data_IF_719466353106
#
_entry.id   IF_719466353106
#
_cell.length_a   1.000
_cell.length_b   1.000
_cell.length_c   1.000
_cell.angle_alpha   90.00
_cell.angle_beta   90.00
_cell.angle_gamma   90.00
#
_symmetry.space_group_name_H-M   'P 1'
#
loop_
_entity.id
_entity.type
_entity.pdbx_description
1 polymer ?
#
# COMPACT_ATOMS: atom_id res chain seq x y z
N UNK A 1 -2.39 -8.56 -29.85
CA UNK A 1 -1.69 -9.00 -28.76
C UNK A 1 -0.95 -7.46 -28.05
N UNK A 2 -1.76 -7.75 -26.73
CA UNK A 2 -1.20 -6.17 -25.88
C UNK A 2 0.15 -5.98 -25.82
N UNK A 3 1.25 -5.52 -26.50
CA UNK A 3 2.35 -5.59 -26.33
C UNK A 3 2.75 -5.54 -24.90
N UNK A 4 3.79 -6.82 -24.98
CA UNK A 4 4.92 -6.83 -23.71
C UNK A 4 5.06 -5.70 -23.11
N UNK A 5 5.02 -4.82 -21.96
CA UNK A 5 5.31 -3.45 -20.97
C UNK A 5 6.98 -3.40 -21.22
N UNK A 6 7.73 -2.32 -22.32
CA UNK A 6 8.78 -2.32 -22.17
C UNK A 6 9.62 -2.85 -21.21
N UNK A 7 10.55 -3.42 -21.06
CA UNK A 7 11.61 -3.80 -19.47
C UNK A 7 11.67 -3.01 -18.79
N UNK A 8 11.49 -2.52 -17.70
CA UNK A 8 11.49 -1.46 -16.84
C UNK A 8 13.23 -1.37 -16.35
N UNK A 9 13.36 -0.05 -16.00
CA UNK A 9 15.11 -0.57 -15.72
C UNK A 9 15.28 -1.09 -14.58
N UNK A 10 16.53 -2.17 -14.58
CA UNK A 10 17.29 -3.08 -14.03
C UNK A 10 17.64 -2.16 -12.71
N UNK A 11 16.90 -2.76 -11.41
CA UNK A 11 18.17 -1.95 -10.45
C UNK A 11 18.88 -2.50 -9.66
N UNK A 12 20.07 -2.35 -9.83
CA UNK A 12 21.34 -2.73 -9.35
C UNK A 12 22.22 -1.87 -7.58
N UNK A 13 21.76 -0.45 -8.09
CA UNK A 13 22.04 0.22 -6.62
C UNK A 13 20.75 0.86 -6.36
N UNK A 14 21.27 1.26 -4.40
CA UNK A 14 20.33 1.91 -3.51
C UNK A 14 19.93 3.03 -4.21
N UNK A 15 18.84 3.70 -4.52
CA UNK A 15 18.38 5.02 -4.73
C UNK A 15 16.93 5.47 -4.69
N UNK A 16 16.23 6.35 -5.64
CA UNK A 16 14.83 6.31 -5.79
C UNK A 16 15.06 6.64 -7.13
N UNK A 17 13.92 5.81 -7.38
CA UNK A 17 13.79 5.93 -9.41
C UNK A 17 12.20 6.51 -9.43
N UNK A 18 11.86 6.75 -10.64
CA UNK A 18 10.81 6.94 -11.15
C UNK A 18 10.07 5.51 -12.19
N UNK A 19 9.16 4.96 -11.73
CA UNK A 19 8.75 4.33 -12.58
C UNK A 19 7.57 4.44 -12.60
N UNK A 20 6.86 3.57 -13.49
CA UNK A 20 5.28 2.83 -13.28
C UNK A 20 5.16 2.09 -12.18
N UNK A 21 3.55 1.96 -11.78
CA UNK A 21 3.24 0.48 -10.62
C UNK A 21 3.67 -0.38 -11.25
N UNK A 22 3.55 -1.03 -12.29
CA UNK A 22 3.43 -2.05 -13.26
C UNK A 22 5.10 -2.03 -12.88
N UNK A 23 6.16 -1.50 -14.04
CA UNK A 23 7.52 -1.89 -13.30
C UNK A 23 7.88 -1.93 -11.57
N UNK A 24 7.38 -1.46 -10.84
CA UNK A 24 7.42 -1.05 -9.12
C UNK A 24 7.20 -2.67 -8.81
N UNK A 25 6.03 -3.22 -9.58
CA UNK A 25 5.47 -4.85 -9.13
C UNK A 25 6.16 -5.46 -9.74
N UNK A 26 6.56 -5.36 -10.75
CA UNK A 26 7.67 -6.78 -11.68
C UNK A 26 8.78 -7.11 -10.84
N UNK A 27 9.26 -6.20 -9.68
CA UNK A 27 10.52 -6.55 -8.87
C UNK A 27 11.52 -6.39 -9.75
N UNK A 28 11.98 -4.93 -10.16
CA UNK A 28 12.85 -4.83 -11.10
C UNK A 28 14.39 -5.14 -10.38
N UNK A 29 14.55 -5.63 -9.40
CA UNK A 29 16.00 -6.15 -8.87
C UNK A 29 16.11 -7.64 -8.88
N UNK A 30 17.90 -7.39 -9.84
CA UNK A 30 18.25 -9.04 -10.00
C UNK A 30 18.34 -10.00 -9.01
N UNK A 31 17.53 -11.22 -8.85
CA UNK A 31 17.69 -12.02 -7.58
C UNK A 31 16.29 -11.69 -6.63
N UNK A 32 15.74 -10.44 -6.76
CA UNK A 32 14.53 -10.04 -6.29
C UNK A 32 14.59 -9.05 -4.60
N UNK A 33 13.30 -8.54 -4.59
CA UNK A 33 13.26 -7.66 -3.65
C UNK A 33 11.99 -7.88 -2.67
N UNK A 34 12.38 -7.27 -0.99
CA UNK A 34 11.32 -7.63 -0.76
C UNK A 34 10.37 -5.85 -0.14
N UNK A 35 9.24 -6.09 -0.38
CA UNK A 35 8.00 -5.05 -0.45
C UNK A 35 7.48 -5.12 0.96
N UNK A 36 6.78 -3.76 1.11
CA UNK A 36 6.04 -3.69 2.72
C UNK A 36 5.47 -4.86 2.96
N UNK A 37 4.56 -5.06 1.44
CA UNK A 37 3.51 -6.16 0.92
C UNK A 37 3.56 -7.34 1.51
N UNK A 38 4.87 -7.72 1.01
CA UNK A 38 5.63 -9.10 0.82
C UNK A 38 6.08 -9.23 2.37
N UNK A 39 6.66 -8.36 2.70
CA UNK A 39 7.27 -8.76 3.99
C UNK A 39 5.73 -9.26 5.12
N UNK A 40 4.71 -8.65 4.85
CA UNK A 40 3.27 -9.22 5.64
C UNK A 40 3.25 -10.51 5.23
N UNK A 41 3.24 -10.97 3.29
CA UNK A 41 2.63 -11.73 3.39
C UNK A 41 2.87 -13.22 4.15
N UNK A 42 4.31 -12.86 3.63
CA UNK A 42 5.59 -13.99 4.45
C UNK A 42 5.02 -14.28 5.99
N UNK A 43 4.65 -13.69 6.88
CA UNK A 43 3.88 -13.72 8.05
C UNK A 43 2.55 -14.30 8.63
N UNK A 44 1.93 -14.65 9.29
CA UNK A 44 0.89 -15.17 9.59
C UNK A 44 -0.45 -14.06 9.48
N UNK A 45 -1.46 -13.91 8.84
CA UNK A 45 -1.75 -14.89 8.38
C UNK A 45 -1.87 -15.80 7.06
N UNK A 46 -0.30 -14.81 6.26
CA UNK A 46 0.16 -15.78 4.71
C UNK A 46 1.21 -16.77 5.58
N UNK A 47 2.01 -16.81 4.44
CA UNK A 47 3.14 -18.10 4.88
C UNK A 47 4.27 -17.85 3.61
N UNK A 48 5.40 -18.18 3.36
CA UNK A 48 6.11 -17.90 2.31
C UNK A 48 5.49 -18.93 0.95
N UNK A 49 5.52 -20.03 1.49
CA UNK A 49 4.69 -20.86 0.18
C UNK A 49 4.12 -20.12 -0.55
N UNK A 50 2.84 -19.37 0.10
CA UNK A 50 1.87 -18.53 -0.61
C UNK A 50 2.31 -16.94 -1.38
N UNK A 51 3.54 -16.85 -0.21
CA UNK A 51 4.59 -15.54 -0.90
C UNK A 51 5.22 -15.82 -2.23
N UNK A 52 5.83 -16.69 -2.28
CA UNK A 52 6.09 -17.87 -3.76
C UNK A 52 6.04 -17.94 -4.57
N UNK A 53 4.31 -18.64 -4.94
CA UNK A 53 3.27 -18.86 -5.52
C UNK A 53 2.88 -17.48 -6.21
N UNK A 54 2.82 -16.24 -5.75
CA UNK A 54 2.68 -14.96 -5.89
C UNK A 54 3.35 -14.39 -6.55
N UNK A 55 5.02 -14.64 -6.46
CA UNK A 55 5.63 -14.27 -7.31
C UNK A 55 5.80 -14.82 -7.90
N UNK A 56 5.26 -16.21 -8.68
CA UNK A 56 5.97 -16.66 -9.72
C UNK A 56 5.16 -17.21 -10.86
N UNK A 57 3.35 -16.86 -10.03
CA UNK A 57 2.36 -16.83 -11.31
C UNK A 57 1.65 -15.49 -11.18
N UNK A 58 1.95 -14.23 -10.57
CA UNK A 58 1.51 -13.49 -10.58
C UNK A 58 0.34 -13.48 -9.00
N UNK A 59 -0.26 -11.96 -8.97
CA UNK A 59 -1.65 -12.10 -8.44
C UNK A 59 -2.73 -12.35 -8.68
N UNK A 60 -3.69 -12.89 -8.80
CA UNK A 60 -4.95 -12.89 -8.81
C UNK A 60 -5.73 -11.94 -9.52
N UNK A 61 -6.24 -10.71 -10.79
CA UNK A 61 -6.50 -9.27 -10.79
C UNK A 61 -7.69 -9.44 -9.44
N UNK A 62 -7.33 -8.58 -8.69
CA UNK A 62 -8.27 -7.88 -7.58
C UNK A 62 -9.27 -7.07 -8.59
N UNK A 63 -10.61 -7.52 -8.14
CA UNK A 63 -11.07 -5.91 -8.68
C UNK A 63 -10.62 -4.74 -7.84
N UNK A 64 -9.45 -4.19 -7.93
CA UNK A 64 -9.57 -2.90 -7.64
C UNK A 64 -10.65 -1.99 -7.91
N UNK A 65 -10.50 -1.66 -6.17
CA UNK A 65 -11.70 -0.11 -6.52
C UNK A 65 -11.14 0.79 -7.41
N UNK A 66 -11.65 0.87 -8.38
CA UNK A 66 -11.49 2.05 -9.29
C UNK A 66 -11.77 3.77 -8.98
N UNK A 67 -12.60 3.68 -8.18
CA UNK A 67 -12.73 4.74 -6.78
C UNK A 67 -11.78 5.42 -6.05
N UNK A 68 -11.25 4.29 -5.01
CA UNK A 68 -9.88 4.22 -4.31
C UNK A 68 -8.80 4.42 -5.04
N UNK A 69 -8.57 4.06 -6.09
CA UNK A 69 -7.26 4.64 -7.10
C UNK A 69 -7.36 6.23 -7.53
N UNK A 70 -8.59 6.01 -8.11
CA UNK A 70 -9.03 7.22 -8.85
C UNK A 70 -9.18 8.62 -7.68
N UNK A 71 -9.42 8.17 -6.21
CA UNK A 71 -9.27 9.38 -5.10
C UNK A 71 -7.81 9.38 -5.40
N UNK A 72 -7.23 8.16 -4.79
CA UNK A 72 -5.36 8.38 -4.83
C UNK A 72 -4.95 9.41 -5.96
N UNK A 73 -5.15 9.06 -7.10
CA UNK A 73 -4.17 9.86 -7.77
C UNK A 73 -4.73 11.08 -8.11
N UNK A 74 -6.25 11.39 -7.97
CA UNK A 74 -6.73 12.73 -8.01
C UNK A 74 -6.04 13.35 -6.59
N UNK A 75 -6.13 12.91 -5.26
CA UNK A 75 -5.50 13.29 -4.07
C UNK A 75 -4.12 13.76 -4.47
N UNK A 76 -3.31 13.01 -4.99
CA UNK A 76 -1.79 12.76 -5.19
C UNK A 76 -1.57 13.60 -6.50
N UNK A 77 -2.01 13.97 -7.49
CA UNK A 77 -2.16 14.58 -8.54
C UNK A 77 -1.17 14.19 -9.82
N UNK A 78 -1.39 12.64 -9.80
CA UNK A 78 -0.45 11.84 -10.62
C UNK A 78 -1.61 10.61 -10.78
N UNK A 79 -1.35 9.61 -11.46
CA UNK A 79 -2.03 8.65 -11.94
C UNK A 79 -2.13 8.45 -13.13
N UNK A 80 -3.40 7.33 -13.49
CA UNK A 80 -4.13 7.30 -14.84
C UNK A 80 -4.70 8.63 -15.06
N UNK A 81 -5.04 8.71 -16.30
CA UNK A 81 -6.86 9.56 -16.55
C UNK A 81 -7.90 8.98 -15.99
N UNK A 82 -8.60 10.00 -15.29
CA UNK A 82 -9.79 9.72 -15.26
C UNK A 82 -10.82 9.84 -15.98
N UNK A 83 -11.78 9.48 -16.55
CA UNK A 83 -12.63 9.42 -17.75
C UNK A 83 -13.95 9.05 -17.10
N UNK A 84 -14.88 10.24 -17.19
CA UNK A 84 -16.23 10.57 -17.13
C UNK A 84 -17.19 9.58 -18.33
N UNK A 85 -17.49 8.41 -17.72
CA UNK A 85 -18.78 7.84 -18.55
C UNK A 85 -20.24 8.24 -18.16
N UNK A 86 -21.04 8.78 -19.52
CA UNK A 86 -22.00 9.04 -19.13
C UNK A 86 -23.09 8.76 -19.25
N UNK A 87 -22.87 7.73 -18.16
CA UNK A 87 -24.00 6.68 -18.30
C UNK A 87 -24.12 5.87 -16.56
N UNK A 88 -25.23 5.68 -16.12
CA UNK A 88 -25.32 5.01 -14.81
C UNK A 88 -25.21 3.50 -14.45
N UNK A 89 -25.30 3.16 -15.87
CA UNK A 89 -25.44 1.84 -15.75
C UNK A 89 -24.81 1.08 -17.14
N UNK A 90 -23.22 0.63 -16.95
CA UNK A 90 -22.79 -0.01 -18.09
C UNK A 90 -23.20 -1.12 -18.98
N UNK A 91 -24.18 -1.46 -19.56
CA UNK A 91 -25.57 -2.41 -19.63
C UNK A 91 -25.13 -2.30 -21.18
N UNK A 92 -25.46 -1.52 -21.90
CA UNK A 92 -25.18 -1.07 -23.18
C UNK A 92 -23.78 -1.20 -23.86
N UNK A 93 -24.27 -2.10 -25.21
CA UNK A 93 -22.92 -2.16 -26.00
C UNK A 93 -21.88 -1.40 -26.06
N UNK A 94 -22.69 -0.40 -26.43
CA UNK A 94 -21.80 1.61 -26.40
C UNK A 94 -21.34 1.96 -25.36
N UNK A 95 -21.73 1.57 -24.33
CA UNK A 95 -20.87 1.89 -22.73
C UNK A 95 -19.94 1.07 -22.53
N UNK A 96 -20.29 0.03 -23.15
CA UNK A 96 -19.10 -1.27 -22.70
C UNK A 96 -18.04 -1.05 -23.61
N UNK A 97 -18.42 -0.48 -24.69
CA UNK A 97 -17.56 -0.76 -25.59
C UNK A 97 -16.45 1.06 -25.40
N UNK A 98 -17.37 1.50 -24.91
CA UNK A 98 -16.29 2.84 -24.72
C UNK A 98 -15.94 3.16 -23.08
N UNK A 99 -16.27 2.09 -22.20
CA UNK A 99 -14.94 1.58 -21.00
C UNK A 99 -13.83 0.78 -21.40
N UNK A 100 -14.35 0.13 -22.48
CA UNK A 100 -13.41 -0.99 -22.76
C UNK A 100 -12.12 0.01 -23.63
N UNK A 101 -12.50 0.79 -23.98
CA UNK A 101 -11.86 1.59 -24.81
C UNK A 101 -10.74 3.13 -24.19
N UNK A 102 -11.34 3.24 -22.89
CA UNK A 102 -10.69 3.88 -21.94
C UNK A 102 -9.88 2.69 -21.33
N UNK A 103 -10.10 1.90 -20.31
CA UNK A 103 -8.81 0.59 -20.15
C UNK A 103 -8.11 0.14 -20.67
N UNK A 104 -8.15 0.23 -22.42
CA UNK A 104 -7.52 -0.04 -23.42
C UNK A 104 -5.90 1.05 -23.71
N UNK A 105 -6.52 1.92 -23.17
CA UNK A 105 -5.61 3.16 -23.24
C UNK A 105 -4.62 3.49 -21.98
N UNK A 106 -5.42 2.38 -20.81
CA UNK A 106 -4.74 2.67 -19.39
C UNK A 106 -5.62 3.79 -19.05
N UNK A 107 -6.72 4.39 -18.68
CA UNK A 107 -7.25 5.47 -17.91
C UNK A 107 -7.97 4.51 -17.22
N UNK A 108 -8.67 5.21 -16.34
CA UNK A 108 -10.09 4.90 -15.15
C UNK A 108 -11.21 5.42 -15.89
N UNK A 109 -11.96 4.95 -16.37
CA UNK A 109 -13.89 4.78 -16.33
C UNK A 109 -14.04 4.91 -15.10
N UNK A 110 -15.37 6.04 -15.15
CA UNK A 110 -15.77 6.00 -13.89
C UNK A 110 -17.46 6.35 -14.09
N UNK A 111 -18.06 6.47 -13.01
CA UNK A 111 -19.45 6.37 -13.48
C UNK A 111 -19.72 7.96 -13.11
N UNK A 112 -20.76 9.05 -13.56
CA UNK A 112 -20.80 10.43 -13.35
C UNK A 112 -21.26 10.73 -11.52
N UNK A 113 -22.08 9.78 -10.98
CA UNK A 113 -21.64 10.07 -9.33
C UNK A 113 -20.15 9.32 -8.77
N UNK A 114 -19.55 8.49 -9.48
CA UNK A 114 -18.07 8.38 -8.95
C UNK A 114 -17.09 9.06 -9.16
N UNK A 115 -17.26 10.00 -10.86
CA UNK A 115 -16.58 10.87 -11.03
C UNK A 115 -16.63 11.93 -9.98
N UNK A 116 -17.89 12.51 -9.46
CA UNK A 116 -18.07 13.31 -8.97
C UNK A 116 -17.88 13.12 -6.97
N UNK A 117 -18.29 12.08 -6.94
CA UNK A 117 -17.54 11.43 -5.92
C UNK A 117 -15.78 11.84 -5.38
N UNK A 118 -14.93 11.27 -6.01
CA UNK A 118 -13.59 11.49 -5.81
C UNK A 118 -13.34 12.78 -6.61
N UNK A 119 -13.75 13.84 -6.96
CA UNK A 119 -13.57 15.62 -6.88
C UNK A 119 -13.82 15.63 -5.55
N UNK A 120 -14.90 15.24 -4.98
CA UNK A 120 -15.12 15.88 -3.71
C UNK A 120 -14.44 15.20 -2.81
N UNK A 121 -14.13 14.29 -2.68
CA UNK A 121 -13.23 13.61 -1.80
C UNK A 121 -11.82 14.10 -1.84
N UNK A 122 -11.27 14.73 -2.98
CA UNK A 122 -9.96 15.33 -2.87
C UNK A 122 -10.30 16.64 -2.32
N UNK A 123 -11.41 17.47 -3.18
CA UNK A 123 -11.66 18.66 -2.26
C UNK A 123 -11.65 18.95 -0.73
N UNK A 124 -11.87 17.68 -0.30
CA UNK A 124 -12.46 17.69 1.20
C UNK A 124 -10.59 17.37 2.03
N UNK A 125 -10.00 16.83 1.11
CA UNK A 125 -8.14 17.11 1.15
C UNK A 125 -8.02 18.52 1.15
N UNK A 126 -8.26 18.95 0.40
CA UNK A 126 -7.57 20.20 0.14
C UNK A 126 -7.95 21.55 1.12
N UNK A 127 -8.84 21.07 1.87
CA UNK A 127 -9.75 21.82 3.03
C UNK A 127 -9.29 21.66 4.32
N UNK A 128 -8.52 20.40 4.54
CA UNK A 128 -8.35 20.01 5.92
C UNK A 128 -6.59 20.47 5.89
N UNK A 129 -6.82 21.21 6.95
CA UNK A 129 -5.67 21.87 7.59
C UNK A 129 -4.21 20.72 7.14
N UNK A 130 -4.50 19.96 7.86
CA UNK A 130 -2.64 19.30 7.78
C UNK A 130 -2.83 18.55 6.49
N UNK A 131 -3.56 17.84 6.09
CA UNK A 131 -3.71 16.96 5.10
C UNK A 131 -3.34 17.80 3.60
N UNK A 132 -3.75 19.13 3.25
CA UNK A 132 -3.55 20.27 2.40
C UNK A 132 -2.40 20.29 2.00
N UNK A 133 -1.45 20.63 3.60
CA UNK A 133 0.07 20.51 3.11
C UNK A 133 0.77 19.63 3.07
N UNK A 134 0.14 18.64 3.43
CA UNK A 134 1.00 17.31 3.36
C UNK A 134 0.99 16.67 1.76
N UNK A 135 0.44 17.06 1.37
CA UNK A 135 0.04 16.90 -0.30
C UNK A 135 -0.15 17.73 -0.88
N UNK A 136 0.37 19.05 -1.35
CA UNK A 136 0.74 20.40 -1.96
C UNK A 136 1.51 20.07 -2.87
N UNK A 137 1.67 20.66 -4.00
CA UNK A 137 2.40 20.29 -5.39
C UNK A 137 3.80 20.82 -4.77
N UNK A 138 4.24 21.86 -4.24
CA UNK A 138 5.14 22.71 -4.08
C UNK A 138 5.50 21.59 -2.40
N UNK A 139 5.09 21.01 -1.98
CA UNK A 139 5.69 20.35 -0.57
C UNK A 139 6.27 18.94 -0.86
N UNK A 140 6.49 18.42 -2.13
CA UNK A 140 7.19 17.59 -2.52
C UNK A 140 6.84 16.66 -4.34
N UNK A 141 6.85 15.21 -3.88
CA UNK A 141 6.61 14.56 -5.14
C UNK A 141 6.25 13.27 -5.30
N UNK A 142 4.80 13.17 -5.76
CA UNK A 142 4.25 11.82 -5.68
C UNK A 142 4.93 10.53 -5.99
N UNK A 143 4.31 9.28 -5.45
CA UNK A 143 4.43 7.84 -5.83
C UNK A 143 6.00 7.60 -6.36
N UNK A 144 7.15 8.07 -5.23
CA UNK A 144 8.53 7.81 -5.58
C UNK A 144 8.70 6.58 -5.12
N UNK A 145 9.46 5.74 -5.81
CA UNK A 145 10.21 4.32 -5.73
C UNK A 145 11.51 4.23 -5.16
N UNK A 146 11.49 3.43 -3.75
CA UNK A 146 12.66 3.59 -2.89
C UNK A 146 13.04 2.44 -3.19
N UNK A 147 14.50 1.84 -3.36
CA UNK A 147 15.05 0.73 -3.29
C UNK A 147 16.36 0.75 -2.46
N UNK A 148 16.75 -0.18 -1.51
CA UNK A 148 17.89 0.13 -0.25
C UNK A 148 18.30 -1.65 -0.07
N UNK A 149 19.09 -2.14 0.56
CA UNK A 149 19.65 -3.25 1.08
C UNK A 149 19.72 -2.80 2.42
N UNK A 150 19.17 -3.67 2.95
CA UNK A 150 19.35 -4.23 4.67
C UNK A 150 20.69 -4.52 4.73
N UNK A 151 21.33 -4.35 5.67
CA UNK A 151 22.70 -4.18 5.96
C UNK A 151 22.57 -5.48 6.64
N UNK A 152 22.02 -5.69 7.77
CA UNK A 152 21.88 -7.12 8.22
C UNK A 152 21.06 -8.45 7.28
N UNK A 153 20.87 -8.23 6.50
CA UNK A 153 20.27 -9.82 5.90
C UNK A 153 21.07 -9.45 4.33
N UNK A 154 21.36 -8.21 3.93
CA UNK A 154 22.00 -8.15 2.44
C UNK A 154 20.46 -8.14 1.62
N UNK A 155 18.86 -8.11 2.04
CA UNK A 155 18.34 -8.31 1.21
C UNK A 155 18.10 -6.98 0.51
N UNK A 156 17.90 -6.95 -0.54
CA UNK A 156 16.99 -6.11 -1.29
C UNK A 156 15.27 -5.43 -0.74
N UNK A 157 15.64 -4.22 -0.36
CA UNK A 157 13.76 -4.13 0.15
C UNK A 157 13.43 -2.86 -0.65
N UNK A 158 12.37 -2.78 -1.11
CA UNK A 158 11.45 -1.64 -1.92
C UNK A 158 10.43 -0.78 -1.33
N UNK A 159 10.09 -0.28 -1.40
CA UNK A 159 9.32 0.29 -1.17
C UNK A 159 8.39 1.82 -2.11
N UNK A 160 7.02 2.27 -2.30
CA UNK A 160 6.54 3.23 -3.04
C UNK A 160 5.83 4.30 -2.27
N UNK A 161 6.71 5.05 -2.15
CA UNK A 161 5.84 6.86 -1.23
C UNK A 161 4.66 6.92 -2.07
N UNK A 162 3.45 6.92 -1.24
CA UNK A 162 2.68 8.07 -2.11
C UNK A 162 3.15 9.45 -2.33
N UNK A 163 3.79 10.13 -1.07
CA UNK A 163 4.57 11.26 -1.04
C UNK A 163 5.51 11.08 -0.84
N UNK A 164 6.74 11.90 -1.19
CA UNK A 164 8.50 11.74 -1.04
C UNK A 164 8.07 13.84 -0.89
N UNK A 165 8.55 14.03 0.23
CA UNK A 165 8.28 15.03 1.01
C UNK A 165 9.65 16.19 0.55
N UNK A 166 9.79 17.29 0.17
CA UNK A 166 10.63 18.11 -0.34
C UNK A 166 11.97 18.32 0.43
N UNK A 167 12.97 18.09 0.62
CA UNK A 167 14.10 18.04 1.77
C UNK A 167 14.06 19.35 1.86
N UNK A 168 14.21 19.57 3.40
CA UNK A 168 14.38 21.11 4.06
C UNK A 168 14.81 21.09 5.56
N UNK A 169 15.28 21.74 6.14
CA UNK A 169 15.57 22.14 7.45
C UNK A 169 15.10 21.84 8.82
N UNK A 170 14.03 20.71 8.14
CA UNK A 170 12.63 20.48 9.05
C UNK A 170 12.78 18.77 9.86
N UNK A 171 12.09 18.63 10.42
CA UNK A 171 11.77 16.68 10.34
C UNK A 171 10.76 16.62 9.49
N UNK A 172 11.24 15.38 8.59
CA UNK A 172 10.81 14.56 7.50
C UNK A 172 9.32 14.11 7.58
N UNK A 173 8.14 14.42 7.58
CA UNK A 173 7.05 13.71 7.45
C UNK A 173 6.88 13.39 6.69
N UNK A 174 6.83 11.93 6.21
CA UNK A 174 6.18 10.95 4.88
C UNK A 174 4.66 11.00 5.00
N UNK A 175 3.67 11.44 4.20
CA UNK A 175 2.58 11.19 4.22
C UNK A 175 1.81 9.43 3.40
N UNK A 176 0.89 8.97 3.70
CA UNK A 176 0.61 7.82 3.05
C UNK A 176 -1.21 8.34 3.15
N UNK A 177 -1.61 8.20 2.13
CA UNK A 177 -3.31 8.17 1.74
C UNK A 177 -4.05 7.27 1.89
N UNK A 178 -5.20 6.75 2.53
CA UNK A 178 -5.82 5.84 2.95
C UNK A 178 -7.17 6.17 2.26
N UNK A 179 -8.00 5.65 1.56
CA UNK A 179 -9.45 5.75 1.73
C UNK A 179 -10.08 4.86 3.01
N UNK A 180 -11.22 5.27 3.31
CA UNK A 180 -11.61 4.29 4.85
C UNK A 180 -13.25 4.04 4.25
N UNK A 181 -13.63 3.14 5.47
CA UNK A 181 -14.88 3.00 5.74
C UNK A 181 -15.36 4.17 7.03
N UNK A 182 -14.42 4.08 7.42
CA UNK A 182 -14.29 5.25 8.87
C UNK A 182 -13.32 6.05 9.18
N UNK A 183 -13.24 7.31 9.28
CA UNK A 183 -11.53 8.05 9.86
C UNK A 183 -11.92 8.06 11.64
N UNK A 184 -12.70 7.41 12.06
CA UNK A 184 -13.16 7.31 13.81
C UNK A 184 -11.55 6.36 13.88
N UNK A 185 -11.47 6.96 15.22
CA UNK A 185 -9.59 6.39 15.74
C UNK A 185 -10.07 5.02 15.77
N UNK A 186 -11.17 4.34 16.23
CA UNK A 186 -11.38 2.95 16.53
C UNK A 186 -11.51 2.35 15.16
N UNK A 187 -11.72 2.33 14.64
CA UNK A 187 -12.12 1.91 13.13
C UNK A 187 -10.51 2.45 12.27
N UNK A 188 -9.81 3.17 13.04
CA UNK A 188 -8.69 3.33 12.37
C UNK A 188 -7.62 2.48 12.74
N UNK A 189 -7.91 2.40 14.06
CA UNK A 189 -7.33 1.12 14.83
C UNK A 189 -7.19 -0.40 14.94
N UNK A 190 -8.32 -0.33 14.28
CA UNK A 190 -8.18 -1.67 13.33
C UNK A 190 -7.97 -1.99 12.21
N UNK A 191 -7.91 -1.29 11.26
CA UNK A 191 -7.45 -1.53 9.92
C UNK A 191 -5.94 -1.07 9.96
N UNK A 192 -5.12 -0.74 10.98
CA UNK A 192 -3.77 -0.57 11.77
C UNK A 192 -3.56 -2.08 12.23
N UNK A 193 -4.07 -2.88 12.56
CA UNK A 193 -4.14 -4.44 13.03
C UNK A 193 -4.20 -5.13 11.61
N UNK A 194 -5.45 -4.91 11.46
CA UNK A 194 -5.76 -5.79 10.08
C UNK A 194 -5.28 -5.82 8.66
N UNK A 195 -4.84 -4.41 8.33
CA UNK A 195 -3.74 -4.64 6.98
C UNK A 195 -2.30 -4.25 6.62
N UNK A 196 -1.71 -4.54 8.77
CA UNK A 196 -0.59 -4.14 9.07
C UNK A 196 0.04 -3.01 8.45
N UNK A 197 -0.65 -1.92 8.92
CA UNK A 197 -0.04 -0.39 8.75
C UNK A 197 1.23 -0.09 9.79
N UNK A 198 0.82 -1.13 10.41
CA UNK A 198 1.99 -1.10 12.21
C UNK A 198 3.53 -1.73 11.74
N UNK A 199 3.59 -2.75 10.37
CA UNK A 199 5.07 -2.79 9.82
C UNK A 199 4.81 -1.65 8.62
N UNK A 200 4.07 -1.27 7.73
CA UNK A 200 4.12 -0.38 6.66
C UNK A 200 4.91 1.02 7.15
N UNK A 201 4.60 1.50 8.31
CA UNK A 201 5.04 2.93 8.99
C UNK A 201 6.91 2.60 8.80
N UNK A 202 7.34 1.42 10.08
CA UNK A 202 8.83 1.52 9.91
C UNK A 202 9.45 1.30 8.95
N UNK A 203 8.43 0.52 7.77
CA UNK A 203 9.26 -0.28 6.49
C UNK A 203 9.48 1.17 5.93
N UNK A 204 8.91 2.47 5.90
CA UNK A 204 8.56 3.96 4.71
C UNK A 204 10.02 4.30 5.49
N UNK A 205 9.69 4.65 6.78
CA UNK A 205 10.90 5.83 7.58
C UNK A 205 12.39 4.85 7.42
N UNK A 206 12.18 3.34 7.17
CA UNK A 206 13.77 2.77 7.15
C UNK A 206 14.18 3.40 5.59
N UNK A 207 13.26 3.03 4.69
CA UNK A 207 13.56 3.52 3.41
C UNK A 207 14.84 4.57 3.27
N UNK A 208 13.78 5.86 3.41
CA UNK A 208 14.18 7.12 3.61
C UNK A 208 15.21 7.13 4.65
N UNK A 209 15.49 7.04 5.49
CA UNK A 209 16.82 6.99 6.37
C UNK A 209 17.92 6.28 5.86
N UNK A 210 17.40 4.29 5.15
CA UNK A 210 18.66 4.00 4.60
C UNK A 210 19.35 4.68 3.34
N UNK A 211 18.48 5.54 2.46
CA UNK A 211 18.99 6.51 2.03
C UNK A 211 19.48 8.10 2.02
N UNK A 212 19.95 8.06 3.52
CA UNK A 212 20.13 9.51 4.24
C UNK A 212 19.40 10.65 3.58
N UNK A 213 17.99 10.50 3.05
CA UNK A 213 16.89 11.60 2.69
C UNK A 213 16.18 12.11 4.44
N UNK A 214 16.38 11.55 5.63
CA UNK A 214 15.52 11.70 6.80
C UNK A 214 16.92 10.83 7.67
N UNK A 215 16.33 11.36 9.02
CA UNK A 215 17.13 11.16 10.56
C UNK A 215 16.33 10.52 11.30
N UNK A 216 16.45 10.18 12.83
CA UNK A 216 15.62 9.55 13.69
C UNK A 216 14.31 10.61 14.03
N UNK A 217 14.27 11.88 14.04
CA UNK A 217 12.99 12.05 13.49
C UNK A 217 11.98 12.01 12.78
N UNK A 218 12.42 11.51 11.46
CA UNK A 218 11.96 11.01 10.40
C UNK A 218 10.17 10.15 11.14
N UNK A 219 9.49 10.75 10.40
CA UNK A 219 7.84 10.40 10.90
C UNK A 219 7.24 9.79 9.74
N UNK A 220 5.94 9.31 9.92
CA UNK A 220 5.20 8.91 9.12
C UNK A 220 3.88 8.88 9.56
N UNK A 221 2.88 9.48 8.60
CA UNK A 221 1.48 9.39 9.16
C UNK A 221 0.40 9.01 7.94
N UNK A 222 -0.19 8.69 8.52
CA UNK A 222 -1.69 8.01 7.62
C UNK A 222 -2.90 9.12 7.81
N UNK A 223 -2.91 9.55 6.33
CA UNK A 223 -3.61 10.66 6.14
C UNK A 223 -4.96 9.60 5.58
N UNK A 224 -6.27 9.17 6.66
CA UNK A 224 -7.24 7.89 6.34
C UNK A 224 -8.42 9.37 6.43
N UNK A 225 -9.28 9.03 4.30
CA UNK A 225 -10.19 9.78 4.54
C UNK A 225 -11.44 8.60 4.41
N UNK A 226 -12.72 8.98 4.63
CA UNK A 226 -14.09 8.24 4.56
C UNK A 226 -14.17 8.75 2.76
N UNK A 227 -14.99 7.72 2.20
CA UNK A 227 -15.40 7.71 0.89
C UNK A 227 -17.00 7.99 0.48
N UNK A 228 -17.63 8.49 1.59
CA UNK A 228 -18.72 9.11 2.05
C UNK A 228 -19.16 9.97 2.49
N UNK A 229 -20.05 11.21 1.94
CA UNK A 229 -20.09 12.45 2.53
C UNK A 229 -20.46 12.23 4.21
N UNK A 230 -19.43 13.41 4.72
CA UNK A 230 -18.99 14.38 4.58
C UNK A 230 -17.56 14.25 4.04
N UNK A 231 -16.87 13.31 4.03
CA UNK A 231 -15.69 12.59 3.64
C UNK A 231 -14.58 13.11 4.82
N UNK A 232 -15.02 12.96 5.75
CA UNK A 232 -14.15 12.94 7.03
C UNK A 232 -12.66 12.51 6.56
N UNK A 233 -11.75 13.50 7.07
CA UNK A 233 -10.43 12.75 7.34
C UNK A 233 -9.72 13.37 8.20
N UNK A 234 -9.12 12.15 8.81
CA UNK A 234 -8.51 11.95 9.56
C UNK A 234 -6.75 11.70 9.89
N UNK A 235 -5.55 12.89 10.11
CA UNK A 235 -4.19 12.15 10.43
C UNK A 235 -3.91 11.62 11.85
N UNK A 236 -3.28 10.80 11.29
CA UNK A 236 -2.97 9.64 12.31
C UNK A 236 -1.45 9.20 12.42
N UNK A 237 -0.60 9.86 13.37
CA UNK A 237 1.17 8.84 13.36
C UNK A 237 0.49 7.94 14.30
N UNK A 238 1.36 7.08 14.06
CA UNK A 238 1.32 5.60 15.55
C UNK A 238 2.48 6.04 16.39
N UNK A 239 2.17 5.36 17.64
CA UNK A 239 2.78 5.74 18.58
C UNK A 239 3.91 4.56 18.50
N UNK A 240 4.85 4.72 19.57
CA UNK A 240 6.37 4.36 19.36
C UNK A 240 5.78 2.43 20.16
N UNK A 241 5.37 2.07 20.92
CA UNK A 241 4.96 0.91 20.85
C UNK A 241 4.62 0.24 19.64
N UNK A 242 3.48 0.30 19.20
CA UNK A 242 2.88 -0.19 17.63
C UNK A 242 3.54 -0.31 16.95
N UNK A 243 4.80 0.79 16.25
CA UNK A 243 5.85 1.13 15.57
C UNK A 243 7.03 -0.26 16.59
N UNK A 244 7.15 0.12 17.12
CA UNK A 244 7.87 -1.27 17.66
C UNK A 244 7.80 -2.48 17.24
N UNK A 245 6.41 -3.45 17.18
CA UNK A 245 5.61 -3.92 16.87
C UNK A 245 5.95 -4.65 15.42
N UNK A 246 5.87 -3.72 14.70
CA UNK A 246 6.05 -3.03 13.13
C UNK A 246 7.45 -4.04 13.04
N UNK A 247 8.14 -3.15 13.35
CA UNK A 247 9.32 -3.56 13.17
C UNK A 247 10.37 -4.54 13.45
N UNK A 248 9.77 -5.26 14.33
CA UNK A 248 10.37 -6.67 15.15
C UNK A 248 10.16 -7.33 13.87
N UNK A 249 8.31 -7.76 13.51
CA UNK A 249 8.11 -8.10 11.87
C UNK A 249 8.23 -8.19 11.10
N UNK A 250 8.78 -6.64 10.42
CA UNK A 250 9.99 -6.74 9.35
C UNK A 250 10.93 -7.84 9.67
N UNK A 251 11.31 -7.29 10.54
CA UNK A 251 12.96 -7.97 11.02
C UNK A 251 13.39 -9.85 10.89
N UNK A 252 12.02 -9.84 11.32
CA UNK A 252 11.16 -11.44 11.21
C UNK A 252 11.00 -11.81 9.64
N UNK A 253 10.03 -10.81 8.98
CA UNK A 253 9.97 -11.30 7.36
C UNK A 253 11.41 -11.47 6.31
N UNK A 254 12.18 -10.83 7.18
CA UNK A 254 13.59 -10.28 6.33
C UNK A 254 14.45 -11.81 6.74
N UNK A 255 14.32 -11.58 7.91
CA UNK A 255 14.87 -13.49 7.86
C UNK A 255 14.91 -14.49 7.07
N UNK A 256 13.28 -14.95 7.44
CA UNK A 256 12.65 -15.52 6.73
C UNK A 256 12.91 -15.75 5.47
N UNK A 257 12.93 -14.06 4.32
CA UNK A 257 12.85 -14.09 3.15
C UNK A 257 14.57 -14.56 3.01
N UNK A 258 15.05 -14.25 3.52
CA UNK A 258 16.42 -14.67 3.45
C UNK A 258 17.11 -15.66 3.81
N UNK A 259 16.40 -16.26 4.51
CA UNK A 259 16.40 -18.26 4.71
C UNK A 259 16.13 -19.09 3.02
N UNK A 260 14.51 -18.86 2.78
CA UNK A 260 14.08 -18.87 1.92
C UNK A 260 14.77 -19.04 0.61
N UNK A 261 15.38 -17.88 0.29
CA UNK A 261 16.55 -17.40 -0.52
C UNK A 261 17.20 -18.73 -0.68
N UNK A 262 18.29 -18.51 0.44
CA UNK A 262 19.45 -18.91 0.55
C UNK A 262 19.41 -20.60 0.23
N UNK A 263 17.87 -21.11 0.85
CA UNK A 263 17.98 -22.86 1.00
C UNK A 263 17.09 -23.13 -0.11
N UNK A 264 16.17 -22.17 -0.87
CA UNK A 264 14.68 -22.25 -2.09
C UNK A 264 14.08 -23.04 -1.16
N UNK A 265 13.86 -23.15 -0.23
CA UNK A 265 13.03 -23.82 0.36
C UNK A 265 11.56 -22.66 1.24
N UNK A 266 10.12 -22.77 0.47
CA UNK A 266 9.41 -21.68 1.25
C UNK A 266 8.71 -22.42 2.02
N UNK A 267 8.19 -22.50 3.01
CA UNK A 267 7.56 -23.70 3.95
C UNK A 267 6.22 -23.10 3.52
N UNK A 268 5.11 -23.78 3.96
CA UNK A 268 3.75 -23.89 3.91
C UNK A 268 3.22 -23.11 5.81
N UNK A 269 2.00 -23.44 6.37
CA UNK A 269 1.76 -23.72 7.34
C UNK A 269 2.28 -24.77 8.73
N UNK A 270 1.86 -25.72 8.98
CA UNK A 270 2.53 -26.53 9.24
C UNK A 270 2.20 -28.15 8.24
N UNK A 271 3.02 -28.62 8.71
CA UNK A 271 3.16 -30.17 8.01
C UNK A 271 2.56 -30.96 9.10
N UNK A 272 2.26 -30.62 10.72
CA UNK A 272 1.74 -31.53 11.46
C UNK A 272 0.63 -31.49 11.63
N UNK A 273 -0.42 -32.01 12.16
CA UNK A 273 -1.67 -32.17 12.75
C UNK A 273 -1.87 -31.38 14.11
N UNK A 274 -2.57 -29.40 13.16
CA UNK A 274 -2.61 -28.28 14.36
C UNK A 274 -3.73 -28.43 15.33
N UNK A 275 -3.84 -28.27 16.35
CA UNK A 275 -4.95 -28.41 17.57
C UNK A 275 -5.57 -26.97 17.32
N UNK A 276 -6.83 -26.94 16.71
CA UNK A 276 -7.41 -25.68 16.79
C UNK A 276 -8.47 -24.73 17.80
N UNK A 277 -8.67 -24.27 18.89
CA UNK A 277 -9.43 -23.75 19.34
C UNK A 277 -9.88 -22.08 18.96
N UNK A 278 -11.33 -22.30 19.50
CA UNK A 278 -12.02 -21.23 18.59
C UNK A 278 -11.68 -19.78 19.69
N UNK A 279 -11.92 -18.90 19.45
CA UNK A 279 -11.12 -17.34 19.38
C UNK A 279 -11.67 -17.49 21.00
N UNK A 280 -11.07 -16.70 21.84
CA UNK A 280 -11.87 -16.55 23.31
C UNK A 280 -12.97 -15.92 23.01
N UNK A 281 -12.95 -14.59 22.16
CA UNK A 281 -13.96 -14.10 22.41
C UNK A 281 -15.26 -14.95 22.18
N UNK A 282 -15.00 -16.03 20.87
CA UNK A 282 -15.82 -17.09 20.31
C UNK A 282 -16.71 -17.75 21.64
N UNK A 283 -15.33 -18.07 22.33
CA UNK A 283 -15.43 -19.04 23.33
C UNK A 283 -16.59 -18.31 24.50
N UNK A 284 -15.89 -17.28 25.03
CA UNK A 284 -17.02 -16.73 26.01
C UNK A 284 -18.37 -16.02 25.65
N UNK A 285 -18.94 -16.08 24.62
CA UNK A 285 -19.71 -15.55 24.07
C UNK A 285 -20.86 -17.16 23.69
N UNK A 286 -20.02 -18.20 23.38
CA UNK A 286 -20.94 -19.65 23.38
C UNK A 286 -20.83 -20.23 24.82
N UNK A 287 -20.17 -19.97 25.62
CA UNK A 287 -20.12 -20.30 27.30
C UNK A 287 -21.28 -19.58 27.74
N UNK A 288 -21.81 -18.66 27.29
CA UNK A 288 -22.88 -17.21 27.91
C UNK A 288 -24.39 -17.83 27.38
N UNK A 289 -24.16 -18.15 25.98
CA UNK A 289 -25.47 -18.66 25.47
C UNK A 289 -25.88 -20.23 25.94
N UNK A 290 -25.08 -20.97 26.70
CA UNK A 290 -25.20 -22.29 27.08
C UNK A 290 -25.56 -21.90 28.29
N UNK A 291 -25.61 -21.14 29.15
CA UNK A 291 -26.06 -20.36 30.82
C UNK A 291 -27.20 -19.64 30.67
#
# INVERSE_FOLDING_TARGET
>A
MPEAPAAGPIITEPGIYEMTNEQYHADPVPGGSLSSTGARRLLAPGCPALFRHEQLHGQKPRKVFDLGTAAHGLVLGTGPELVRIDADEWRTAKVKAEVAAARERGAIPLKPAEFEQVHRMAAAIRQHPVASALFSEDSGRPEQSLFWVDQATGVWRRARLDWLPTLGHGRLIIPDYKSCVSAAPESIAKSVLNYGYHQQDPWYVDAVRALGLGDDSTTFVFVFQEKTPPYLVNVVQLDQATRRIGRQRNRKALSIYRECLASDHWPGYSDQVEIVSLPAWAQDRQMQEIQ
#
